data_IF_956842551866
#
_entry.id   IF_956842551866
#
_cell.length_a   1.000
_cell.length_b   1.000
_cell.length_c   1.000
_cell.angle_alpha   90.00
_cell.angle_beta   90.00
_cell.angle_gamma   90.00
#
_symmetry.space_group_name_H-M   'P 1'
#
loop_
_entity.id
_entity.type
_entity.pdbx_description
1 polymer ?
#
# COMPACT_ATOMS: atom_id res chain seq x y z
N UNK A 1 2.08 40.90 52.52
CA UNK A 1 0.80 40.06 53.30
C UNK A 1 -0.06 39.64 52.05
N UNK A 2 -0.49 38.68 51.79
CA UNK A 2 -1.32 37.74 52.74
C UNK A 2 -2.79 38.15 51.90
N UNK A 3 -3.54 37.09 51.13
CA UNK A 3 -4.15 35.73 51.96
C UNK A 3 -4.79 35.22 50.28
N UNK A 4 -4.18 34.14 49.95
CA UNK A 4 -5.17 32.68 50.54
C UNK A 4 -6.88 32.29 49.86
N UNK A 5 -6.97 31.89 48.92
CA UNK A 5 -7.42 30.53 49.43
C UNK A 5 -8.11 29.63 48.20
N UNK A 6 -7.50 28.12 48.46
CA UNK A 6 -7.69 27.03 47.83
C UNK A 6 -9.60 26.74 47.92
N UNK A 7 -10.24 26.23 47.42
CA UNK A 7 -11.16 24.63 47.30
C UNK A 7 -10.68 23.66 46.41
N UNK A 8 -10.95 22.26 46.93
CA UNK A 8 -10.72 21.03 46.32
C UNK A 8 -11.65 20.16 47.24
N UNK A 9 -12.79 19.34 46.33
CA UNK A 9 -13.56 18.12 46.62
C UNK A 9 -14.68 18.07 45.85
N UNK A 10 -14.23 16.78 45.22
CA UNK A 10 -14.78 15.37 45.88
C UNK A 10 -16.75 15.61 45.61
N UNK A 11 -16.51 14.18 44.65
CA UNK A 11 -17.97 13.45 45.00
C UNK A 11 -18.12 12.00 44.07
N UNK A 12 -17.73 11.19 44.72
CA UNK A 12 -17.69 9.44 43.86
C UNK A 12 -19.29 9.25 44.16
N UNK A 13 -19.65 8.97 42.79
CA UNK A 13 -20.40 6.92 43.01
C UNK A 13 -21.26 7.75 43.08
N UNK A 14 -22.32 7.21 42.05
CA UNK A 14 -24.10 6.60 42.13
C UNK A 14 -23.96 4.98 41.13
N UNK A 15 -23.84 4.20 41.33
CA UNK A 15 -24.27 2.60 40.71
C UNK A 15 -25.61 2.82 41.02
N UNK A 16 -26.78 2.42 40.00
CA UNK A 16 -27.81 0.93 40.13
C UNK A 16 -27.36 -0.24 39.63
N UNK A 17 -27.76 -1.33 40.14
CA UNK A 17 -27.74 -2.58 39.69
C UNK A 17 -29.18 -2.74 38.72
N UNK A 18 -28.80 -3.21 37.43
CA UNK A 18 -29.38 -4.34 36.66
C UNK A 18 -29.14 -5.70 36.27
N UNK A 19 -29.59 -6.67 36.98
CA UNK A 19 -30.02 -8.14 35.89
C UNK A 19 -28.58 -8.97 35.55
N UNK A 20 -29.05 -9.74 36.21
CA UNK A 20 -28.25 -11.26 35.86
C UNK A 20 -29.27 -11.72 34.73
N UNK A 21 -28.75 -11.82 33.19
CA UNK A 21 -29.26 -12.46 32.30
C UNK A 21 -28.53 -13.81 31.82
N UNK A 22 -28.81 -14.76 32.43
CA UNK A 22 -28.16 -16.42 32.22
C UNK A 22 -28.26 -16.37 30.63
N UNK A 23 -27.65 -16.17 29.98
CA UNK A 23 -27.44 -16.78 28.63
C UNK A 23 -26.42 -17.66 28.94
N UNK A 24 -26.54 -18.81 29.06
CA UNK A 24 -25.70 -19.84 28.77
C UNK A 24 -25.44 -20.37 27.39
N UNK A 25 -24.32 -19.76 26.88
CA UNK A 25 -24.04 -20.28 25.49
C UNK A 25 -22.32 -20.34 26.14
N UNK A 26 -21.80 -21.47 25.86
CA UNK A 26 -20.47 -22.00 25.70
C UNK A 26 -19.72 -21.10 24.49
N UNK A 27 -18.67 -20.38 24.77
CA UNK A 27 -17.50 -20.24 24.17
C UNK A 27 -17.37 -21.81 23.20
N UNK A 28 -18.16 -22.18 21.82
CA UNK A 28 -16.91 -23.12 20.90
C UNK A 28 -15.40 -22.79 21.38
N UNK A 29 -14.69 -23.68 21.51
CA UNK A 29 -13.56 -23.19 21.11
C UNK A 29 -13.33 -22.85 18.97
N UNK A 30 -13.08 -21.64 19.04
CA UNK A 30 -12.64 -21.17 17.46
C UNK A 30 -11.34 -21.65 17.26
N UNK A 31 -11.27 -22.75 16.69
CA UNK A 31 -10.47 -23.00 15.86
C UNK A 31 -10.15 -22.06 14.97
N UNK A 32 -9.78 -21.23 14.89
CA UNK A 32 -9.15 -20.07 13.92
C UNK A 32 -7.82 -20.40 14.06
N UNK A 33 -8.38 -21.45 12.60
CA UNK A 33 -6.94 -21.77 11.49
C UNK A 33 -6.44 -20.61 11.61
N UNK A 34 -4.82 -20.67 12.13
CA UNK A 34 -3.78 -19.94 12.86
C UNK A 34 -3.21 -19.94 10.73
N UNK A 35 -3.78 -18.28 10.58
CA UNK A 35 -3.66 -17.85 9.63
C UNK A 35 -1.79 -17.10 9.90
N UNK A 36 -1.16 -17.59 10.30
CA UNK A 36 0.17 -16.46 9.82
C UNK A 36 -0.03 -15.50 9.07
N UNK A 37 0.32 -14.29 9.39
CA UNK A 37 -0.17 -12.59 8.53
C UNK A 37 0.58 -13.62 7.20
N UNK A 38 -0.31 -13.30 6.36
CA UNK A 38 -0.01 -13.47 4.58
C UNK A 38 0.73 -12.46 4.28
N UNK A 39 1.97 -12.65 4.13
CA UNK A 39 3.10 -11.77 3.63
C UNK A 39 2.09 -10.82 2.61
N UNK A 40 1.84 -10.24 2.63
CA UNK A 40 1.15 -9.31 1.58
C UNK A 40 2.26 -8.44 0.64
N UNK A 41 2.46 -9.20 -0.47
CA UNK A 41 3.49 -9.15 -1.36
C UNK A 41 2.79 -8.48 -2.06
N UNK A 42 3.84 -6.82 -2.55
CA UNK A 42 3.31 -5.73 -3.32
C UNK A 42 2.22 -5.55 -4.11
N UNK A 43 1.37 -5.11 -4.05
CA UNK A 43 0.07 -5.49 -5.24
C UNK A 43 0.24 -4.92 -6.29
N UNK A 44 0.52 -5.85 -7.52
CA UNK A 44 0.38 -4.79 -8.60
C UNK A 44 -0.66 -5.20 -9.31
N UNK A 45 -1.62 -4.25 -10.11
CA UNK A 45 -2.81 -5.23 -10.62
C UNK A 45 -1.87 -6.28 -11.59
N UNK A 46 -3.13 -7.43 -11.85
CA UNK A 46 -2.47 -7.93 -12.94
C UNK A 46 -3.01 -7.47 -14.39
N UNK A 47 -1.73 -7.76 -14.96
CA UNK A 47 -1.27 -7.24 -16.16
C UNK A 47 0.16 -7.58 -16.30
N UNK A 48 0.22 -7.64 -17.77
CA UNK A 48 1.37 -8.03 -18.38
C UNK A 48 3.08 -7.14 -18.46
N UNK A 49 4.17 -7.95 -18.33
CA UNK A 49 5.45 -7.34 -18.04
C UNK A 49 5.85 -6.31 -18.95
N UNK A 50 6.08 -5.08 -18.14
CA UNK A 50 6.48 -3.76 -19.09
C UNK A 50 7.83 -4.13 -19.85
N UNK A 51 7.83 -4.22 -21.36
CA UNK A 51 8.69 -3.99 -22.27
C UNK A 51 9.28 -2.71 -22.70
N UNK A 52 10.58 -3.28 -23.26
CA UNK A 52 11.30 -1.99 -23.44
C UNK A 52 11.86 -0.96 -22.14
N UNK A 53 11.70 -1.17 -21.01
CA UNK A 53 12.41 -1.05 -19.77
C UNK A 53 13.63 -0.63 -20.04
N UNK A 54 14.72 0.02 -20.02
CA UNK A 54 15.89 0.09 -19.26
C UNK A 54 16.18 -0.49 -18.25
N UNK A 55 17.65 -1.21 -18.28
CA UNK A 55 18.05 -1.14 -16.62
C UNK A 55 18.90 -0.04 -16.28
N UNK A 56 18.54 0.72 -15.66
CA UNK A 56 19.57 2.17 -15.25
C UNK A 56 20.29 1.80 -14.12
N UNK A 57 21.68 2.09 -14.49
CA UNK A 57 22.94 1.88 -13.21
C UNK A 57 22.25 2.72 -11.70
N UNK A 58 22.79 2.01 -11.09
CA UNK A 58 23.76 1.06 -10.72
C UNK A 58 22.93 -0.42 -10.73
N UNK A 59 21.68 -0.30 -10.71
CA UNK A 59 20.96 -1.51 -11.00
C UNK A 59 21.45 -2.87 -12.34
N UNK A 60 20.99 -3.91 -12.06
CA UNK A 60 20.84 -5.10 -12.84
C UNK A 60 19.37 -5.90 -13.35
N UNK A 61 19.29 -6.23 -14.36
CA UNK A 61 17.72 -7.13 -14.36
C UNK A 61 17.86 -8.33 -13.47
N UNK A 62 16.80 -8.27 -12.90
CA UNK A 62 16.33 -9.60 -12.23
C UNK A 62 14.97 -10.46 -12.87
N UNK A 63 15.33 -11.59 -13.15
CA UNK A 63 14.63 -12.11 -14.57
C UNK A 63 13.44 -12.80 -13.22
N UNK A 64 13.23 -13.19 -12.46
CA UNK A 64 12.76 -13.78 -11.47
C UNK A 64 11.81 -12.76 -10.12
N UNK A 65 12.32 -11.37 -10.43
CA UNK A 65 11.93 -10.69 -9.29
C UNK A 65 12.47 -10.76 -7.38
N UNK A 66 12.92 -11.63 -7.57
CA UNK A 66 13.59 -12.38 -6.44
C UNK A 66 12.83 -13.18 -5.68
N UNK A 67 11.95 -14.00 -6.85
CA UNK A 67 10.61 -14.93 -6.36
C UNK A 67 9.48 -13.70 -5.23
N UNK A 68 9.36 -12.86 -5.27
CA UNK A 68 9.35 -12.36 -3.90
C UNK A 68 8.37 -11.15 -4.69
N UNK A 69 7.52 -11.41 -6.31
CA UNK A 69 6.35 -10.92 -7.02
C UNK A 69 6.07 -11.80 -7.65
N UNK A 70 3.94 -12.29 -7.38
CA UNK A 70 3.66 -13.34 -7.92
C UNK A 70 3.21 -12.75 -9.37
N UNK A 71 2.72 -11.49 -9.63
CA UNK A 71 2.11 -10.67 -11.16
C UNK A 71 3.57 -10.79 -12.43
N UNK A 72 3.58 -11.00 -13.46
CA UNK A 72 4.47 -11.05 -14.56
C UNK A 72 5.18 -9.20 -14.16
N UNK A 73 6.46 -9.15 -14.20
CA UNK A 73 6.81 -7.88 -14.20
C UNK A 73 7.98 -7.80 -15.10
N UNK A 74 8.68 -6.68 -15.14
CA UNK A 74 10.29 -6.61 -15.94
C UNK A 74 10.62 -6.35 -14.47
N UNK A 75 11.89 -7.01 -14.30
CA UNK A 75 12.34 -6.65 -12.44
C UNK A 75 13.82 -6.15 -12.76
N UNK A 76 14.26 -5.08 -12.05
CA UNK A 76 15.37 -4.51 -11.65
C UNK A 76 16.04 -4.80 -10.36
N UNK A 77 17.00 -5.19 -9.73
CA UNK A 77 17.60 -5.00 -8.55
C UNK A 77 18.83 -4.03 -8.61
N UNK A 78 19.15 -3.94 -6.58
CA UNK A 78 19.91 -3.37 -6.73
C UNK A 78 20.48 -3.22 -5.31
N UNK A 79 20.97 -2.25 -4.33
CA UNK A 79 21.09 -2.52 -3.12
C UNK A 79 19.57 -1.73 -2.54
N UNK A 80 19.90 -2.11 -1.61
CA UNK A 80 18.27 -1.51 -0.98
C UNK A 80 18.18 0.13 -0.58
N UNK A 81 19.66 0.45 -0.03
CA UNK A 81 19.72 1.95 0.11
C UNK A 81 19.40 2.79 -1.08
N UNK A 82 19.81 2.13 -2.14
CA UNK A 82 19.51 2.94 -3.58
C UNK A 82 18.62 2.95 -4.13
N UNK A 83 17.76 1.74 -3.81
CA UNK A 83 16.00 1.63 -4.12
C UNK A 83 15.51 3.21 -4.94
N UNK A 84 15.47 3.55 -3.78
CA UNK A 84 14.70 5.07 -3.61
C UNK A 84 15.53 6.13 -4.29
N UNK A 85 16.94 6.32 -4.84
CA UNK A 85 17.78 7.24 -6.18
C UNK A 85 17.14 6.66 -7.48
N UNK A 86 16.95 5.37 -7.30
CA UNK A 86 17.02 4.32 -8.78
C UNK A 86 15.65 4.41 -9.32
N UNK A 87 14.83 4.58 -8.27
CA UNK A 87 13.02 4.86 -8.55
C UNK A 87 12.96 6.19 -9.11
N UNK A 88 13.39 7.44 -8.50
CA UNK A 88 13.67 8.43 -8.83
C UNK A 88 14.28 8.62 -10.76
N UNK A 89 15.30 8.05 -10.83
CA UNK A 89 15.91 8.18 -12.28
C UNK A 89 15.17 7.21 -13.27
N UNK A 90 14.03 6.10 -12.34
CA UNK A 90 12.96 5.78 -13.74
C UNK A 90 12.18 6.61 -13.77
N UNK A 91 11.58 7.91 -13.10
CA UNK A 91 10.83 8.69 -12.97
C UNK A 91 11.09 9.50 -14.02
N UNK A 92 12.17 10.23 -13.69
CA UNK A 92 13.22 11.05 -14.73
C UNK A 92 12.92 10.33 -16.30
N UNK A 93 13.32 9.44 -16.56
CA UNK A 93 13.48 8.87 -17.21
C UNK A 93 12.11 8.60 -18.34
N UNK A 94 10.93 7.88 -17.47
CA UNK A 94 9.66 7.51 -18.12
C UNK A 94 9.34 9.18 -18.75
N UNK A 95 9.59 10.04 -18.02
CA UNK A 95 9.31 11.62 -17.97
C UNK A 95 9.62 11.94 -19.53
N UNK A 96 10.97 11.49 -19.73
CA UNK A 96 11.30 11.89 -21.07
C UNK A 96 10.30 11.41 -22.12
N UNK A 97 9.86 9.99 -21.67
CA UNK A 97 8.88 9.07 -22.78
C UNK A 97 7.62 9.66 -22.89
N UNK A 98 7.04 10.78 -22.33
CA UNK A 98 5.65 11.16 -22.27
C UNK A 98 5.27 10.43 -21.06
N UNK A 99 5.77 9.76 -19.81
CA UNK A 99 4.91 9.30 -19.25
C UNK A 99 4.57 10.29 -18.02
N UNK A 100 3.51 10.31 -17.58
CA UNK A 100 3.42 10.97 -16.00
C UNK A 100 3.12 10.56 -15.11
N UNK A 101 3.46 10.43 -13.80
CA UNK A 101 2.98 9.86 -12.75
C UNK A 101 1.61 10.71 -12.34
N UNK A 102 0.82 9.46 -12.02
CA UNK A 102 -0.84 9.99 -12.09
C UNK A 102 -1.32 9.92 -10.53
N UNK A 103 -1.29 8.84 -9.93
CA UNK A 103 -0.69 8.32 -9.08
C UNK A 103 0.17 7.06 -7.80
N UNK A 104 0.42 7.06 -6.62
CA UNK A 104 1.24 6.68 -5.85
C UNK A 104 0.82 6.48 -4.74
N UNK A 105 2.04 5.59 -3.83
CA UNK A 105 2.21 5.84 -2.36
C UNK A 105 3.54 5.51 -2.24
N UNK A 106 4.10 5.59 -1.29
CA UNK A 106 5.72 5.82 -0.76
C UNK A 106 6.38 4.13 -1.58
N UNK A 107 5.79 3.01 -2.11
CA UNK A 107 6.27 2.11 -2.32
C UNK A 107 5.81 2.15 -3.97
N UNK A 108 5.34 2.60 -4.36
CA UNK A 108 4.60 2.61 -5.74
C UNK A 108 4.05 4.05 -6.59
N UNK A 109 4.76 3.92 -7.72
CA UNK A 109 4.41 5.06 -8.83
C UNK A 109 3.10 4.50 -9.89
N UNK A 110 1.98 4.59 -9.92
CA UNK A 110 1.42 4.39 -11.29
C UNK A 110 1.80 5.69 -12.64
N UNK A 111 2.24 5.48 -13.25
CA UNK A 111 2.32 6.36 -14.63
C UNK A 111 1.18 6.51 -15.75
N UNK A 112 1.07 7.18 -16.21
CA UNK A 112 -0.22 7.51 -17.61
C UNK A 112 0.48 8.22 -18.64
N UNK A 113 0.59 7.36 -19.79
CA UNK A 113 1.07 7.94 -21.38
C UNK A 113 -0.34 8.11 -21.93
N UNK A 114 -0.48 9.50 -22.97
CA UNK A 114 -2.13 9.30 -23.31
C UNK A 114 -1.50 9.16 -24.83
N UNK A 115 -2.29 9.06 -25.06
CA UNK A 115 -2.39 8.36 -26.74
C UNK A 115 -3.42 9.22 -27.75
N UNK A 116 -2.14 8.92 -28.84
CA UNK A 116 -3.00 10.35 -29.66
C UNK A 116 -4.46 10.06 -30.28
N UNK A 117 -5.12 8.97 -30.24
CA UNK A 117 -6.71 8.60 -30.96
C UNK A 117 -7.53 8.80 -29.33
N UNK A 118 -6.87 9.05 -28.15
CA UNK A 118 -7.53 9.71 -26.78
C UNK A 118 -7.63 7.75 -26.36
N UNK A 119 -7.72 8.45 -24.56
CA UNK A 119 -7.28 7.37 -23.75
C UNK A 119 -6.14 7.57 -23.28
N UNK A 120 -5.30 6.78 -22.22
CA UNK A 120 -4.23 6.43 -21.81
C UNK A 120 -3.38 4.86 -21.42
N UNK A 121 -2.29 5.15 -21.79
CA UNK A 121 -1.95 3.67 -21.60
C UNK A 121 -1.74 4.28 -20.01
N UNK A 122 -1.11 2.92 -19.23
CA UNK A 122 -0.63 2.81 -17.93
C UNK A 122 0.34 1.68 -17.47
N UNK A 123 0.98 2.09 -16.68
CA UNK A 123 2.65 1.77 -16.11
C UNK A 123 2.38 1.80 -14.31
N UNK A 124 2.52 0.75 -13.90
CA UNK A 124 2.73 0.68 -12.44
C UNK A 124 4.47 0.85 -12.52
N UNK A 125 5.41 0.96 -10.94
CA UNK A 125 6.63 0.74 -10.62
C UNK A 125 6.25 0.81 -9.44
N UNK A 126 6.43 -0.29 -8.86
CA UNK A 126 6.36 -0.93 -7.41
C UNK A 126 8.07 -0.96 -6.90
N UNK A 127 8.40 -0.50 -5.35
CA UNK A 127 9.25 -1.00 -5.09
C UNK A 127 9.30 -1.77 -3.93
N UNK A 128 10.42 -3.03 -4.06
CA UNK A 128 9.83 -3.91 -2.94
C UNK A 128 11.02 -4.87 -2.12
N UNK A 129 11.55 -5.49 -1.52
CA UNK A 129 12.31 -6.13 -0.43
C UNK A 129 11.66 -7.68 0.25
N UNK A 130 12.33 -8.61 0.56
CA UNK A 130 12.32 -9.77 1.42
C UNK A 130 12.22 -8.96 2.88
N UNK A 131 10.88 -8.73 3.33
CA UNK A 131 10.40 -8.51 4.06
C UNK A 131 10.76 -9.91 5.59
N UNK A 132 11.06 -10.83 4.95
CA UNK A 132 11.29 -12.14 6.08
C UNK A 132 12.99 -11.68 6.45
N UNK A 133 13.54 -11.19 5.81
CA UNK A 133 15.39 -10.79 6.39
C UNK A 133 14.97 -9.20 7.18
N UNK A 134 16.33 -9.05 7.41
CA UNK A 134 16.71 -7.75 7.67
C UNK A 134 16.77 -7.18 7.18
N UNK A 135 16.31 -5.56 7.00
CA UNK A 135 16.04 -4.33 6.04
C UNK A 135 17.95 -3.76 6.46
N UNK A 136 18.63 -4.70 5.58
CA UNK A 136 19.71 -3.82 5.81
C UNK A 136 20.32 -3.31 4.27
N UNK A 137 21.20 -2.33 4.42
CA UNK A 137 21.53 -1.01 3.00
C UNK A 137 21.92 -2.10 1.85
N UNK A 138 22.62 -2.88 2.30
CA UNK A 138 23.19 -3.94 1.34
C UNK A 138 22.38 -5.35 0.72
N UNK A 139 21.21 -5.41 1.49
CA UNK A 139 20.21 -6.28 1.20
C UNK A 139 19.43 -6.15 -0.06
N UNK A 140 19.31 -6.80 -0.99
CA UNK A 140 18.40 -6.87 -2.16
C UNK A 140 17.36 -6.17 -2.13
N UNK A 141 17.36 -5.06 -2.98
CA UNK A 141 16.27 -4.34 -2.89
C UNK A 141 15.47 -4.46 -4.95
N UNK A 142 14.08 -4.34 -4.91
CA UNK A 142 13.92 -4.66 -6.53
C UNK A 142 12.58 -3.20 -6.62
N UNK A 143 12.69 -3.41 -7.54
CA UNK A 143 11.73 -2.50 -8.70
C UNK A 143 10.85 -3.36 -9.36
N UNK A 144 9.64 -2.93 -9.67
CA UNK A 144 8.93 -4.11 -10.66
C UNK A 144 8.18 -3.32 -11.63
N UNK A 145 8.39 -3.32 -12.57
CA UNK A 145 7.45 -2.63 -13.72
C UNK A 145 6.40 -3.49 -14.28
N UNK A 146 5.03 -3.08 -14.56
CA UNK A 146 3.94 -3.76 -14.74
C UNK A 146 2.97 -2.69 -15.68
N UNK A 147 2.54 -3.12 -16.70
CA UNK A 147 1.52 -3.23 -18.00
C UNK A 147 0.01 -2.71 -16.93
N UNK A 148 -0.72 -1.73 -16.64
CA UNK A 148 -1.81 -1.38 -16.28
C UNK A 148 -2.82 -2.01 -17.14
N UNK A 149 -3.57 -3.10 -17.31
CA UNK A 149 -4.36 -3.24 -18.78
C UNK A 149 -5.44 -2.22 -19.03
N UNK A 150 -6.33 -1.17 -20.29
CA UNK A 150 -6.88 -1.04 -20.11
C UNK A 150 -7.19 0.47 -20.47
N UNK A 151 -7.65 1.45 -20.52
CA UNK A 151 -7.93 2.91 -20.06
C UNK A 151 -8.01 3.42 -19.19
N UNK A 152 -6.60 3.88 -18.81
CA UNK A 152 -6.74 4.45 -17.30
C UNK A 152 -7.12 5.63 -16.97
N UNK A 153 -7.26 6.38 -18.44
CA UNK A 153 -7.99 7.58 -18.69
C UNK A 153 -8.87 7.99 -17.84
N UNK A 154 -10.17 7.12 -18.00
CA UNK A 154 -11.40 6.21 -18.01
C UNK A 154 -11.80 5.64 -16.71
N UNK A 155 -11.17 5.54 -15.73
CA UNK A 155 -11.17 5.27 -14.49
C UNK A 155 -11.95 6.66 -13.89
N UNK A 156 -13.26 6.27 -13.35
CA UNK A 156 -13.94 7.25 -12.24
C UNK A 156 -13.45 7.37 -10.99
N UNK A 157 -13.30 8.56 -10.20
CA UNK A 157 -12.42 8.02 -8.84
C UNK A 157 -13.57 7.28 -8.13
N UNK A 158 -13.17 6.13 -7.23
CA UNK A 158 -14.36 5.36 -6.60
C UNK A 158 -14.38 6.78 -5.81
N UNK A 159 -16.12 6.55 -5.57
CA UNK A 159 -16.87 8.02 -4.35
C UNK A 159 -16.23 7.33 -2.88
N UNK A 160 -15.88 8.09 -2.42
CA UNK A 160 -15.91 7.26 -0.81
C UNK A 160 -16.99 7.32 -0.33
N UNK A 161 -16.75 5.76 -0.16
CA UNK A 161 -18.03 5.04 0.70
C UNK A 161 -19.07 5.50 1.75
N UNK A 162 -20.16 6.33 1.84
CA UNK A 162 -20.61 6.88 2.31
C UNK A 162 -21.63 5.89 3.16
N UNK A 163 -20.21 6.54 5.07
CA UNK A 163 -20.66 6.40 5.81
C UNK A 163 -22.06 6.18 6.17
N UNK A 164 -22.86 5.44 6.47
CA UNK A 164 -24.50 5.23 6.58
C UNK A 164 -24.47 5.93 8.17
N UNK A 165 -24.99 7.05 7.96
CA UNK A 165 -25.35 8.04 9.02
C UNK A 165 -26.89 7.04 9.83
N UNK A 166 -26.45 6.03 10.51
CA UNK A 166 -27.70 5.61 11.08
C UNK A 166 -28.78 6.65 11.95
N UNK A 167 -29.76 7.15 10.96
CA UNK A 167 -30.89 7.56 11.48
C UNK A 167 -31.83 6.71 12.41
N UNK A 168 -31.87 6.98 13.45
CA UNK A 168 -32.68 6.13 14.48
C UNK A 168 -34.06 7.08 15.00
N UNK A 169 -35.15 6.00 13.62
CA UNK A 169 -36.95 6.92 14.09
C UNK A 169 -36.69 6.10 15.81
N UNK A 170 -37.56 7.10 16.23
CA UNK A 170 -38.56 7.03 17.07
C UNK A 170 -38.70 8.27 18.17
#
# INVERSE_FOLDING_TARGET
MMKTLLIAAVVAAVSPTLTLAQNNAAPAPQTSSGQAPVQTAPTIPPGPAATGMPVLPPATESADCGGLLRTAAFCVTAQLDQIGALADAYTEHLGTLNWLAADGDDNRVIFVRRRDGGGCDGLQMVAFYDETKPAEATAPGYLGFAVIPGDVCTAAPAAPAATPSGGSAQ
#
